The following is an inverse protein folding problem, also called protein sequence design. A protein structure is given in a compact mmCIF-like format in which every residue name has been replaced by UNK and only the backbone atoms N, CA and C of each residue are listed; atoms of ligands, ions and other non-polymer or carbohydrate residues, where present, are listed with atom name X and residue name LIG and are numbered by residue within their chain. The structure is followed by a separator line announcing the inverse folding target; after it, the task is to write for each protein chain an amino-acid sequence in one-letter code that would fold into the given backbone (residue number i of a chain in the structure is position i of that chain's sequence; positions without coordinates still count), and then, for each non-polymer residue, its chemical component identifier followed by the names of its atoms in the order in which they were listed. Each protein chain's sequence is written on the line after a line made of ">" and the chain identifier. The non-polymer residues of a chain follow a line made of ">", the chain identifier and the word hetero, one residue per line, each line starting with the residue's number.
data_IF_431458019538
#
_entry.id   IF_431458019538
#
_cell.length_a   1.000
_cell.length_b   1.000
_cell.length_c   1.000
_cell.angle_alpha   90.00
_cell.angle_beta   90.00
_cell.angle_gamma   90.00
#
_symmetry.space_group_name_H-M   'P 1'
#
loop_
_entity.id
_entity.type
_entity.pdbx_description
1 polymer ?
#
# COMPACT_ATOMS: atom_id res chain seq x y z
N UNK A 1 19.37 -33.66 -6.38
CA UNK A 1 18.93 -32.99 -6.60
C UNK A 1 18.22 -32.61 -5.10
N UNK A 2 18.14 -32.12 -4.44
CA UNK A 2 17.49 -31.66 -3.25
C UNK A 2 16.35 -30.89 -3.58
N UNK A 3 15.05 -31.11 -3.41
CA UNK A 3 13.80 -30.09 -3.72
C UNK A 3 13.89 -29.27 -2.97
N UNK A 4 14.35 -27.44 -3.71
CA UNK A 4 14.15 -26.63 -2.98
C UNK A 4 13.04 -26.27 -1.94
N UNK A 5 11.86 -27.26 -1.95
CA UNK A 5 10.72 -27.30 -0.68
C UNK A 5 11.22 -27.21 0.44
N UNK A 6 12.00 -28.14 0.53
CA UNK A 6 12.21 -28.53 2.01
C UNK A 6 13.23 -27.30 2.65
N UNK A 7 13.71 -26.55 2.38
CA UNK A 7 14.10 -25.25 2.57
C UNK A 7 13.50 -24.04 2.92
N UNK A 8 12.32 -24.23 2.69
CA UNK A 8 10.79 -22.91 2.71
C UNK A 8 10.19 -23.29 3.57
N UNK A 9 10.03 -24.23 4.38
CA UNK A 9 9.14 -25.29 5.64
C UNK A 9 9.58 -24.45 6.56
N UNK A 10 10.94 -24.94 6.82
CA UNK A 10 11.76 -24.17 7.73
C UNK A 10 11.70 -22.49 8.23
N UNK A 11 11.54 -21.91 6.98
CA UNK A 11 11.31 -20.14 7.01
C UNK A 11 10.42 -19.63 7.81
N UNK A 12 9.09 -20.58 7.07
CA UNK A 12 7.94 -20.25 7.68
C UNK A 12 8.06 -20.24 8.98
N UNK A 13 8.02 -21.24 9.73
CA UNK A 13 8.06 -21.91 11.65
C UNK A 13 8.97 -20.10 11.85
N UNK A 14 9.85 -20.20 11.08
CA UNK A 14 10.63 -18.51 12.05
C UNK A 14 9.90 -17.45 12.13
N UNK A 15 9.12 -17.36 11.08
CA UNK A 15 7.99 -16.40 11.22
C UNK A 15 7.16 -16.26 11.65
N UNK A 16 6.57 -17.10 12.53
CA UNK A 16 5.01 -17.47 13.50
C UNK A 16 5.86 -17.05 14.63
N UNK A 17 7.44 -17.47 14.78
CA UNK A 17 7.60 -18.03 16.02
C UNK A 17 7.98 -16.60 15.95
N UNK A 18 8.64 -15.80 15.48
CA UNK A 18 9.17 -14.03 15.34
C UNK A 18 7.60 -13.38 15.97
N UNK A 19 6.50 -13.74 15.18
CA UNK A 19 5.11 -12.93 15.81
C UNK A 19 4.80 -13.44 17.03
N UNK A 20 4.42 -14.47 17.35
CA UNK A 20 3.80 -14.95 18.54
C UNK A 20 5.24 -14.49 19.59
N UNK A 21 6.24 -14.29 19.47
CA UNK A 21 7.29 -13.97 20.92
C UNK A 21 7.32 -12.27 20.76
N UNK A 22 6.96 -11.62 19.81
CA UNK A 22 7.50 -9.82 19.44
C UNK A 22 6.15 -9.27 19.54
N UNK A 23 4.39 -9.97 19.38
CA UNK A 23 3.39 -9.26 19.60
C UNK A 23 3.49 -8.54 20.25
N UNK A 24 3.57 -8.58 21.26
CA UNK A 24 3.55 -7.45 22.59
C UNK A 24 4.69 -6.12 22.69
N UNK A 25 5.77 -6.74 22.13
CA UNK A 25 6.88 -5.34 21.85
C UNK A 25 7.47 -5.34 20.54
N UNK A 26 6.77 -5.68 19.43
CA UNK A 26 7.11 -5.08 18.44
C UNK A 26 6.65 -4.02 18.18
N UNK A 27 7.15 -2.55 17.93
CA UNK A 27 7.22 -1.41 17.56
C UNK A 27 7.19 -1.07 15.90
N UNK A 28 8.19 -1.61 15.33
CA UNK A 28 8.62 -1.09 13.86
C UNK A 28 8.79 -2.74 13.05
N UNK A 29 8.30 -2.65 12.43
CA UNK A 29 8.41 -3.72 11.00
C UNK A 29 8.66 -2.92 9.67
N UNK A 30 9.83 -3.37 8.97
CA UNK A 30 10.50 -3.14 7.45
C UNK A 30 10.98 -3.96 7.42
N UNK A 31 10.65 -4.22 5.86
CA UNK A 31 10.95 -5.25 5.25
C UNK A 31 11.58 -5.02 4.04
N UNK A 32 12.28 -4.28 3.94
CA UNK A 32 13.06 -3.99 2.34
C UNK A 32 13.11 -5.33 1.55
N UNK A 33 12.84 -5.27 0.05
CA UNK A 33 13.05 -6.61 -0.70
C UNK A 33 12.89 -7.85 -0.03
N UNK A 34 12.21 -8.96 -0.32
CA UNK A 34 12.01 -10.02 0.02
C UNK A 34 11.05 -11.03 -0.42
N UNK A 35 11.80 -11.85 -0.35
CA UNK A 35 11.05 -13.06 -1.28
C UNK A 35 10.96 -14.08 -0.83
N UNK A 36 11.10 -14.46 0.48
CA UNK A 36 10.43 -15.25 1.77
C UNK A 36 9.01 -14.45 2.41
N UNK A 37 8.86 -13.53 2.54
CA UNK A 37 7.95 -13.29 3.34
C UNK A 37 6.42 -13.27 2.69
N UNK A 38 5.66 -14.02 2.64
CA UNK A 38 4.08 -14.13 2.16
C UNK A 38 2.95 -13.09 2.30
N UNK A 39 2.41 -12.45 1.66
CA UNK A 39 1.00 -12.12 2.16
C UNK A 39 0.25 -12.23 3.34
N UNK A 40 0.58 -13.95 3.88
CA UNK A 40 -0.26 -14.40 5.14
C UNK A 40 0.34 -13.85 6.42
N UNK A 41 1.70 -13.71 6.12
CA UNK A 41 2.74 -13.52 7.08
C UNK A 41 2.75 -11.72 7.67
N UNK A 42 2.89 -11.07 6.59
CA UNK A 42 2.33 -9.78 6.75
C UNK A 42 1.27 -9.06 6.62
N UNK A 43 0.24 -10.30 6.72
CA UNK A 43 -1.00 -10.18 7.14
C UNK A 43 -0.89 -10.43 9.25
N UNK A 44 -0.44 -11.24 9.41
CA UNK A 44 -0.23 -11.80 10.61
C UNK A 44 0.19 -11.15 11.66
N UNK A 45 1.60 -10.20 11.31
CA UNK A 45 1.95 -9.30 11.79
C UNK A 45 0.96 -7.98 12.13
N UNK A 46 0.17 -7.56 11.00
CA UNK A 46 -1.19 -6.67 11.22
C UNK A 46 -1.89 -6.74 12.43
N UNK A 47 -2.37 -7.98 12.51
CA UNK A 47 -3.47 -8.84 12.72
C UNK A 47 -3.00 -9.11 14.46
N UNK A 48 -1.50 -9.07 14.67
CA UNK A 48 -0.84 -9.82 16.04
C UNK A 48 -0.34 -8.56 16.70
N UNK A 49 0.28 -7.75 16.02
CA UNK A 49 1.46 -6.45 16.61
C UNK A 49 0.86 -5.49 17.19
N UNK A 50 -0.08 -5.58 18.38
CA UNK A 50 -0.72 -4.04 18.92
C UNK A 50 -0.11 -2.82 19.11
N UNK A 51 1.82 -3.04 19.42
CA UNK A 51 2.26 -1.87 19.36
C UNK A 51 2.60 -1.50 18.35
N UNK A 52 2.52 -1.96 17.39
CA UNK A 52 3.15 -1.51 15.91
C UNK A 52 3.15 0.14 15.74
N UNK A 53 3.78 0.75 15.59
CA UNK A 53 4.25 2.26 15.36
C UNK A 53 4.55 2.65 14.03
N UNK A 54 5.40 1.72 13.12
CA UNK A 54 5.49 1.58 11.97
C UNK A 54 5.77 0.54 10.99
N UNK A 55 4.75 0.00 10.09
CA UNK A 55 4.59 -1.23 8.92
C UNK A 55 5.17 -0.57 7.88
N UNK A 56 6.13 -1.16 7.41
CA UNK A 56 6.79 -1.06 6.13
C UNK A 56 7.37 -2.44 5.52
N UNK A 57 6.28 -2.65 4.14
CA UNK A 57 6.54 -4.10 3.80
C UNK A 57 6.24 -3.22 1.60
N UNK A 58 7.01 -2.70 1.21
CA UNK A 58 7.09 -1.85 0.28
C UNK A 58 8.18 -2.42 -0.40
N UNK A 59 8.41 -3.04 -2.05
CA UNK A 59 8.98 -3.32 -2.44
C UNK A 59 9.42 -2.33 -3.40
N UNK A 60 10.32 -1.76 -4.17
CA UNK A 60 10.33 -0.88 -5.80
C UNK A 60 11.25 -1.45 -6.38
N UNK A 61 11.85 -2.51 -5.90
CA UNK A 61 12.62 -3.51 -6.69
C UNK A 61 11.60 -4.86 -7.19
N UNK A 62 12.50 -5.96 -8.44
CA UNK A 62 11.90 -7.15 -8.53
C UNK A 62 11.49 -8.44 -7.33
N UNK A 63 10.50 -8.35 -6.30
CA UNK A 63 10.36 -9.14 -5.92
C UNK A 63 8.84 -8.58 -4.28
N UNK A 64 8.55 -10.01 -4.28
CA UNK A 64 6.98 -10.11 -4.14
C UNK A 64 6.67 -9.89 -2.98
N UNK A 65 6.93 -8.68 -2.17
CA UNK A 65 6.38 -8.28 -0.84
C UNK A 65 5.28 -7.44 -1.62
N UNK A 66 3.77 -7.91 -1.82
CA UNK A 66 2.49 -7.60 -1.50
C UNK A 66 1.38 -8.46 -0.60
N UNK A 67 0.33 -7.32 -0.34
CA UNK A 67 -0.22 -7.87 0.42
C UNK A 67 -1.42 -7.95 -0.48
N UNK A 68 -2.11 -9.23 -0.39
CA UNK A 68 -3.00 -9.93 -1.16
C UNK A 68 -4.57 -9.14 -0.68
N UNK A 69 -5.24 -8.42 -1.40
CA UNK A 69 -6.60 -8.28 -0.93
C UNK A 69 -7.44 -8.92 -0.30
N UNK A 70 -7.51 -10.84 -0.42
CA UNK A 70 -8.18 -11.41 0.30
C UNK A 70 -6.93 -11.31 1.85
N UNK A 71 -5.95 -11.26 1.88
CA UNK A 71 -5.40 -11.23 2.83
C UNK A 71 -5.39 -10.16 4.34
N UNK A 72 -5.51 -9.20 3.23
CA UNK A 72 -5.52 -7.76 3.93
C UNK A 72 -7.02 -7.89 4.95
N UNK A 73 -8.10 -8.42 4.42
CA UNK A 73 -9.52 -8.50 5.11
C UNK A 73 -9.94 -10.13 5.49
N UNK A 74 -8.61 -10.39 5.77
CA UNK A 74 -8.70 -12.16 6.61
C UNK A 74 -9.55 -12.34 7.75
N UNK A 75 -8.70 -11.00 8.54
CA UNK A 75 -8.50 -10.45 10.00
C UNK A 75 -8.42 -9.05 10.18
N UNK A 76 -9.03 -8.70 11.05
CA UNK A 76 -8.86 -7.94 11.67
C UNK A 76 -7.19 -7.08 12.63
N UNK A 77 -7.27 -5.28 11.88
CA UNK A 77 -5.70 -5.23 12.06
C UNK A 77 -5.62 -4.87 13.69
N UNK A 78 -4.53 -5.32 14.60
CA UNK A 78 -4.74 -5.23 15.71
C UNK A 78 -3.72 -4.12 16.22
N UNK A 79 -3.07 -3.57 15.32
CA UNK A 79 -2.27 -2.31 15.34
C UNK A 79 -3.17 -0.81 15.18
N UNK A 80 -3.78 -0.63 16.10
CA UNK A 80 -4.53 0.70 15.80
C UNK A 80 -4.04 1.84 15.87
N UNK A 81 -3.03 1.68 16.67
CA UNK A 81 -1.70 2.67 16.65
C UNK A 81 -0.73 3.06 16.10
N UNK A 82 -0.95 2.12 15.24
CA UNK A 82 -0.03 3.02 14.20
C UNK A 82 0.28 4.03 13.59
N UNK A 83 1.38 4.42 13.12
CA UNK A 83 1.37 6.19 12.85
C UNK A 83 2.23 5.96 11.51
N UNK A 84 3.21 5.06 10.86
CA UNK A 84 3.40 4.85 9.90
C UNK A 84 2.95 3.45 8.88
N UNK A 85 2.20 3.64 7.56
CA UNK A 85 1.92 2.18 6.83
C UNK A 85 2.22 2.86 5.51
N UNK A 86 3.29 1.98 4.98
CA UNK A 86 3.92 1.45 3.86
C UNK A 86 3.58 0.32 3.34
N UNK A 87 2.32 -0.19 2.54
CA UNK A 87 2.29 -0.89 1.69
C UNK A 87 2.09 -0.96 0.24
N UNK A 88 2.61 -2.33 -0.31
CA UNK A 88 2.16 -2.52 -1.81
C UNK A 88 0.67 -3.95 -1.34
N UNK A 89 -0.04 -3.59 -2.51
CA UNK A 89 -1.21 -4.06 -2.87
C UNK A 89 -1.02 -4.69 -3.63
N UNK A 90 -1.96 -6.10 -4.28
CA UNK A 90 -1.89 -6.96 -4.89
C UNK A 90 -3.73 -7.84 -4.86
N UNK A 91 -4.27 -8.00 -6.44
CA UNK A 91 -5.45 -8.97 -6.51
C UNK A 91 -4.70 -10.03 -6.75
N UNK A 92 -3.77 -10.12 -7.26
CA UNK A 92 -3.32 -11.72 -7.42
C UNK A 92 -3.06 -12.39 -6.59
N UNK A 93 -3.85 -13.93 -6.21
CA UNK A 93 -3.47 -14.71 -5.57
C UNK A 93 -2.66 -15.82 -5.98
N UNK A 94 -0.94 -15.54 -6.09
CA UNK A 94 -0.28 -16.34 -6.28
C UNK A 94 -0.07 -17.50 -5.44
N UNK A 95 -0.66 -18.49 -6.39
CA UNK A 95 -0.71 -20.32 -5.58
C UNK A 95 0.73 -20.50 -6.30
N UNK A 96 1.40 -21.13 -5.89
CA UNK A 96 2.94 -21.63 -6.42
C UNK A 96 1.92 -22.91 -6.29
N UNK A 97 2.05 -23.60 -7.64
CA UNK A 97 1.59 -25.08 -8.36
C UNK A 97 2.28 -26.28 -7.64
N UNK A 98 2.04 -27.45 -6.90
CA UNK A 98 2.92 -27.96 -7.04
C UNK A 98 4.11 -28.83 -7.02
N UNK A 99 4.12 -28.36 -8.41
CA UNK A 99 5.29 -28.42 -9.21
C UNK A 99 6.54 -27.06 -8.96
N UNK A 100 6.31 -26.12 -8.36
CA UNK A 100 6.82 -24.96 -8.38
C UNK A 100 6.59 -24.39 -9.83
N UNK A 101 6.38 -24.18 -10.43
CA UNK A 101 5.92 -23.41 -11.98
C UNK A 101 4.55 -22.58 -11.27
N UNK A 102 4.78 -21.82 -11.75
CA UNK A 102 3.59 -20.41 -11.62
C UNK A 102 2.49 -21.65 -12.63
N UNK A 103 1.52 -22.21 -12.41
CA UNK A 103 0.07 -22.10 -12.58
C UNK A 103 -0.55 -20.79 -12.12
N UNK A 104 -0.53 -20.05 -13.34
CA UNK A 104 -0.82 -18.79 -13.37
C UNK A 104 -2.76 -18.57 -13.50
N UNK A 105 -2.95 -19.76 -12.99
CA UNK A 105 -4.26 -19.39 -12.66
C UNK A 105 -4.67 -18.12 -11.36
N UNK A 106 -4.42 -17.36 -12.56
CA UNK A 106 -5.01 -15.68 -12.29
C UNK A 106 -6.78 -15.87 -11.93
N UNK A 107 -7.26 -16.07 -10.47
CA UNK A 107 -8.13 -15.77 -10.06
C UNK A 107 -8.75 -14.69 -10.38
N UNK A 108 -9.23 -14.22 -11.87
CA UNK A 108 -10.11 -12.83 -11.72
C UNK A 108 -11.51 -12.91 -11.42
N UNK A 109 -11.33 -12.52 -10.24
CA UNK A 109 -12.28 -12.24 -8.86
C UNK A 109 -12.84 -10.64 -9.95
N UNK A 110 -14.82 -11.68 -9.98
CA UNK A 110 -15.67 -10.81 -10.65
C UNK A 110 -15.49 -8.94 -10.03
N UNK A 111 -15.45 -7.96 -11.22
CA UNK A 111 -15.53 -6.41 -10.99
C UNK A 111 -16.11 -6.75 -9.60
N UNK A 112 -17.60 -6.76 -9.16
CA UNK A 112 -18.47 -6.75 -8.26
C UNK A 112 -17.54 -7.15 -7.09
N UNK A 113 -17.25 -8.14 -6.80
CA UNK A 113 -16.51 -8.71 -5.76
C UNK A 113 -14.97 -8.03 -5.03
N UNK A 114 -14.25 -7.62 -6.84
CA UNK A 114 -13.26 -6.98 -6.47
C UNK A 114 -13.61 -5.49 -5.81
N UNK A 115 -14.58 -4.54 -6.32
CA UNK A 115 -15.29 -3.95 -5.89
C UNK A 115 -15.45 -3.72 -3.87
N UNK A 116 -15.82 -4.99 -3.84
CA UNK A 116 -16.26 -5.30 -2.27
C UNK A 116 -14.88 -5.10 -1.83
N UNK A 117 -14.10 -6.19 -1.88
CA UNK A 117 -12.69 -6.05 -1.25
C UNK A 117 -11.70 -4.97 -1.13
N UNK A 118 -12.12 -4.71 -2.35
CA UNK A 118 -10.88 -2.97 -2.05
C UNK A 118 -11.92 -1.94 -1.22
N UNK A 119 -12.97 -2.22 -0.90
CA UNK A 119 -13.79 -0.98 -0.07
C UNK A 119 -13.19 -1.90 1.23
N UNK A 120 -13.16 -2.88 1.32
CA UNK A 120 -13.12 -3.54 2.85
C UNK A 120 -11.85 -3.53 3.37
N UNK A 121 -10.53 -3.73 2.06
CA UNK A 121 -9.08 -3.35 2.75
C UNK A 121 -9.25 -1.52 2.50
N UNK A 122 -9.54 -0.73 1.88
CA UNK A 122 -9.39 0.66 2.10
C UNK A 122 -10.44 0.83 3.84
N UNK A 123 -11.06 0.40 4.13
CA UNK A 123 -12.06 0.05 5.53
C UNK A 123 -10.75 0.04 6.55
N UNK A 124 -10.10 -0.76 6.04
CA UNK A 124 -9.37 -1.40 7.38
C UNK A 124 -8.40 -0.60 7.58
N UNK A 125 -7.47 0.14 6.40
CA UNK A 125 -6.70 1.38 6.92
C UNK A 125 -7.24 2.44 6.98
N UNK A 126 -8.36 3.03 6.81
CA UNK A 126 -9.26 4.05 7.32
C UNK A 126 -9.77 3.78 8.82
N UNK A 127 -9.43 3.07 9.53
CA UNK A 127 -9.64 2.87 11.04
C UNK A 127 -8.57 3.16 11.62
N UNK A 128 -7.45 3.71 10.77
CA UNK A 128 -5.78 3.61 11.75
C UNK A 128 -6.07 5.46 11.70
N UNK A 129 -6.78 5.43 12.95
CA UNK A 129 -7.20 7.03 13.28
C UNK A 129 -5.98 7.79 13.45
N UNK A 130 -4.89 7.05 13.81
CA UNK A 130 -3.77 7.56 14.36
C UNK A 130 -2.36 8.05 13.48
N UNK A 131 -2.90 7.26 12.23
CA UNK A 131 -1.85 7.27 11.43
C UNK A 131 -1.47 8.60 10.76
N UNK A 132 -0.16 8.69 10.71
CA UNK A 132 0.90 10.20 10.22
C UNK A 132 1.31 10.05 8.76
N UNK A 133 1.60 8.78 8.48
CA UNK A 133 1.96 8.41 7.24
C UNK A 133 0.89 7.23 6.47
N UNK A 134 1.01 7.37 5.08
CA UNK A 134 0.19 6.35 4.10
C UNK A 134 0.88 6.46 3.09
N UNK A 135 1.90 5.18 2.90
CA UNK A 135 2.03 5.43 1.28
C UNK A 135 1.62 3.62 0.62
N UNK A 136 1.08 3.98 -0.16
CA UNK A 136 0.36 2.67 -1.14
C UNK A 136 0.49 2.36 -2.91
N UNK A 137 1.14 1.34 -2.75
CA UNK A 137 1.65 1.13 -4.08
C UNK A 137 0.47 -0.24 -4.33
N UNK A 138 1.10 -0.92 -6.03
CA UNK A 138 0.43 -1.86 -6.62
C UNK A 138 1.73 -2.64 -6.64
N UNK A 139 2.00 -4.37 -6.78
CA UNK A 139 2.64 -4.82 -7.47
C UNK A 139 3.00 -4.89 -8.89
N UNK A 140 4.48 -4.84 -9.20
CA UNK A 140 5.07 -4.35 -10.94
C UNK A 140 4.82 -5.55 -11.27
N UNK A 141 4.86 -6.91 -10.72
CA UNK A 141 4.76 -7.85 -12.11
C UNK A 141 3.27 -8.25 -12.06
N UNK A 142 1.89 -7.37 -12.15
CA UNK A 142 1.03 -7.61 -13.01
C UNK A 142 1.00 -6.72 -13.74
N UNK A 143 0.29 -7.47 -14.84
CA UNK A 143 0.14 -7.04 -16.29
C UNK A 143 -0.51 -5.65 -16.68
N UNK A 144 0.17 -4.85 -16.72
CA UNK A 144 0.10 -3.66 -17.08
C UNK A 144 -1.16 -3.14 -17.70
N UNK A 145 -1.92 -3.63 -18.88
CA UNK A 145 -2.76 -3.68 -19.52
C UNK A 145 -4.29 -4.03 -19.22
N UNK A 146 -4.46 -4.98 -18.25
CA UNK A 146 -5.08 -4.97 -17.12
C UNK A 146 -5.43 -4.34 -15.83
N UNK A 147 -4.88 -3.64 -15.53
CA UNK A 147 -4.45 -3.43 -13.87
C UNK A 147 -4.51 -2.16 -13.85
N UNK A 148 -3.84 -1.71 -15.23
CA UNK A 148 -3.81 -0.04 -14.82
C UNK A 148 -5.20 0.79 -14.74
N UNK A 149 -6.29 0.00 -15.65
CA UNK A 149 -7.48 0.79 -15.24
C UNK A 149 -8.27 0.13 -14.02
N UNK A 150 -8.06 -0.47 -13.23
CA UNK A 150 -8.63 -1.62 -12.34
C UNK A 150 -8.04 -0.32 -11.03
N UNK A 151 -6.64 -0.59 -10.43
CA UNK A 151 -6.21 0.13 -9.39
C UNK A 151 -6.23 1.95 -9.53
N UNK A 152 -6.04 2.50 -10.54
CA UNK A 152 -6.28 3.82 -10.89
C UNK A 152 -7.44 4.55 -10.43
N UNK A 153 -8.61 3.84 -10.39
CA UNK A 153 -9.87 4.40 -9.89
C UNK A 153 -10.29 4.04 -8.75
N UNK A 154 -9.51 2.47 -7.83
CA UNK A 154 -9.33 2.57 -6.34
C UNK A 154 -9.66 3.54 -5.32
N UNK A 155 -9.11 4.68 -5.65
CA UNK A 155 -9.38 6.08 -4.83
C UNK A 155 -9.91 7.14 -5.24
N UNK A 156 -10.33 6.76 -6.32
CA UNK A 156 -11.56 7.76 -6.84
C UNK A 156 -12.82 8.23 -5.97
N UNK A 157 -13.42 9.30 -6.04
CA UNK A 157 -15.21 9.34 -5.09
C UNK A 157 -15.70 8.67 -5.48
N UNK A 158 -16.09 8.36 -6.93
CA UNK A 158 -16.96 7.99 -8.22
C UNK A 158 -17.10 6.28 -8.34
N UNK A 159 -15.90 6.00 -8.16
CA UNK A 159 -15.64 4.20 -8.08
C UNK A 159 -14.90 3.93 -6.89
N UNK A 160 -14.52 4.95 -6.27
CA UNK A 160 -13.70 4.26 -5.25
C UNK A 160 -13.52 4.64 -4.10
N UNK A 161 -13.04 4.16 -3.20
CA UNK A 161 -13.04 3.95 -1.69
C UNK A 161 -12.28 5.29 -0.93
N UNK A 162 -11.80 6.41 -1.52
CA UNK A 162 -11.39 7.86 -0.70
C UNK A 162 -11.83 8.07 0.47
N UNK A 163 -13.43 7.79 0.31
CA UNK A 163 -14.42 8.20 1.44
C UNK A 163 -14.12 6.75 2.64
N UNK A 164 -13.48 6.16 2.58
CA UNK A 164 -13.43 4.82 3.67
C UNK A 164 -11.97 5.43 4.52
N UNK A 165 -11.14 6.04 3.68
CA UNK A 165 -10.00 6.72 4.51
C UNK A 165 -10.29 7.97 4.82
N UNK A 166 -11.49 8.46 5.11
CA UNK A 166 -12.12 9.72 5.48
C UNK A 166 -11.71 10.25 7.09
N UNK A 167 -11.30 8.55 7.91
CA UNK A 167 -11.09 8.45 9.10
C UNK A 167 -9.58 9.29 9.70
N UNK A 168 -8.48 9.37 8.60
CA UNK A 168 -7.65 9.62 8.79
C UNK A 168 -7.26 11.09 9.11
N UNK A 169 -7.54 11.71 10.11
CA UNK A 169 -7.53 12.58 10.42
C UNK A 169 -6.19 13.46 11.05
N UNK A 170 -5.18 12.73 11.54
CA UNK A 170 -4.00 12.91 11.67
C UNK A 170 -2.89 12.83 10.27
N UNK A 171 -3.26 12.50 9.21
CA UNK A 171 -2.60 11.92 7.70
C UNK A 171 -1.70 13.66 7.85
N UNK A 172 -0.51 13.25 7.51
CA UNK A 172 0.37 14.30 6.91
C UNK A 172 1.18 14.20 5.69
N UNK A 173 1.23 12.88 5.50
CA UNK A 173 2.15 12.46 4.44
C UNK A 173 1.11 10.73 3.77
N UNK A 174 1.08 11.82 2.63
CA UNK A 174 0.16 10.80 1.98
C UNK A 174 1.04 10.41 0.15
N UNK A 175 1.25 9.43 -0.13
CA UNK A 175 2.30 8.90 -0.95
C UNK A 175 1.74 7.75 -1.89
N UNK A 176 1.52 8.03 -3.34
CA UNK A 176 0.84 6.65 -4.18
C UNK A 176 1.29 6.49 -5.43
N UNK A 177 1.35 5.53 -6.08
CA UNK A 177 1.53 4.88 -7.66
C UNK A 177 1.18 6.58 -8.25
N UNK A 178 1.91 6.44 -9.22
CA UNK A 178 1.73 7.37 -10.43
C UNK A 178 0.31 7.76 -11.28
N UNK A 179 -0.44 6.38 -11.30
CA UNK A 179 -1.56 6.34 -12.22
C UNK A 179 -2.75 7.00 -11.24
N UNK A 180 -2.67 6.46 -9.66
CA UNK A 180 -3.67 7.33 -8.86
C UNK A 180 -4.16 8.71 -8.80
N UNK A 181 -3.26 9.58 -9.00
CA UNK A 181 -3.35 10.71 -9.14
C UNK A 181 -3.94 11.21 -10.70
N UNK A 182 -3.69 10.25 -11.64
CA UNK A 182 -4.32 10.71 -12.90
C UNK A 182 -5.91 10.73 -12.94
N UNK A 183 -6.24 9.75 -12.11
CA UNK A 183 -7.58 9.66 -12.17
C UNK A 183 -8.50 10.50 -11.32
N UNK A 184 -7.79 11.01 -10.60
CA UNK A 184 -8.32 12.08 -9.40
C UNK A 184 -8.74 13.63 -9.86
N UNK A 185 -10.35 13.87 -9.59
CA UNK A 185 -10.52 15.33 -9.93
C UNK A 185 -10.46 15.92 -9.40
N UNK A 186 -11.61 17.17 -9.55
CA UNK A 186 -11.85 18.08 -8.05
C UNK A 186 -12.46 17.95 -7.20
N UNK A 187 -13.46 16.78 -7.20
CA UNK A 187 -14.11 16.52 -6.25
C UNK A 187 -13.04 15.64 -4.78
N UNK A 188 -12.24 14.54 -5.21
CA UNK A 188 -11.08 13.94 -4.60
C UNK A 188 -10.69 14.69 -3.81
N UNK A 189 -9.73 15.80 -4.59
CA UNK A 189 -9.30 17.20 -4.26
C UNK A 189 -9.76 18.01 -3.15
N UNK A 190 -11.05 18.52 -2.84
CA UNK A 190 -11.95 18.58 -2.22
C UNK A 190 -11.99 17.89 -1.22
N UNK A 191 -12.39 16.79 -0.74
CA UNK A 191 -12.02 16.31 0.12
C UNK A 191 -11.41 16.04 0.54
N UNK A 192 -9.70 15.40 -0.39
CA UNK A 192 -8.67 15.91 0.88
C UNK A 192 -8.21 16.87 1.39
N UNK A 193 -8.54 17.85 1.29
CA UNK A 193 -8.64 19.38 1.68
C UNK A 193 -9.71 19.23 3.19
N UNK A 194 -10.95 18.67 2.96
CA UNK A 194 -11.75 19.00 4.24
C UNK A 194 -11.45 17.77 5.62
N UNK A 195 -10.86 16.30 4.64
CA UNK A 195 -11.22 14.79 5.52
C UNK A 195 -9.66 15.02 6.11
N UNK A 196 -8.69 15.93 5.50
CA UNK A 196 -7.13 15.35 6.31
C UNK A 196 -6.58 16.95 6.65
N UNK A 197 -7.61 17.68 7.29
CA UNK A 197 -6.38 18.93 7.72
C UNK A 197 -5.38 19.13 8.20
N UNK A 198 -4.43 17.83 8.12
CA UNK A 198 -3.41 18.04 9.08
C UNK A 198 -2.23 17.49 7.85
N UNK A 199 -2.60 17.32 6.56
CA UNK A 199 -1.64 16.86 5.55
C UNK A 199 -1.04 18.18 5.14
N UNK A 200 0.65 17.62 4.95
CA UNK A 200 1.56 18.01 4.71
C UNK A 200 2.53 18.13 3.65
N UNK A 201 2.40 16.84 2.70
CA UNK A 201 2.87 16.39 2.10
C UNK A 201 2.00 15.40 0.86
N UNK A 202 2.16 15.52 -0.57
CA UNK A 202 1.16 14.58 -1.37
C UNK A 202 2.72 14.31 -2.11
N UNK A 203 3.46 12.77 -2.13
CA UNK A 203 4.40 12.22 -2.92
C UNK A 203 3.78 11.22 -3.76
N UNK A 204 4.49 11.52 -4.66
CA UNK A 204 4.19 10.01 -5.82
C UNK A 204 5.46 9.32 -6.26
N UNK A 205 4.84 7.85 -5.98
CA UNK A 205 5.82 7.40 -6.47
C UNK A 205 6.06 6.64 -8.07
N UNK A 206 7.35 6.94 -8.47
CA UNK A 206 7.45 5.99 -9.29
C UNK A 206 8.13 4.94 -9.40
N UNK A 207 7.99 4.25 -10.55
CA UNK A 207 9.39 2.58 -10.17
C UNK A 207 9.15 2.59 -11.53
N UNK A 208 11.33 2.62 -12.03
CA UNK A 208 12.23 3.27 -13.04
C UNK A 208 11.90 3.84 -14.02
N UNK A 209 12.84 4.36 -14.98
CA UNK A 209 13.58 4.90 -15.45
C UNK A 209 12.54 5.97 -16.54
N UNK A 210 12.43 4.66 -17.34
CA UNK A 210 11.26 4.83 -18.58
C UNK A 210 10.30 5.33 -18.07
N UNK A 211 9.60 5.97 -17.57
CA UNK A 211 7.92 6.50 -17.69
C UNK A 211 7.85 7.92 -17.34
N UNK A 212 8.88 8.43 -16.02
CA UNK A 212 8.89 9.70 -15.40
C UNK A 212 8.48 10.97 -16.46
N UNK A 213 8.54 10.97 -17.74
CA UNK A 213 8.27 12.06 -19.05
C UNK A 213 6.81 12.68 -18.65
N UNK A 214 5.71 11.16 -18.64
CA UNK A 214 4.52 11.42 -18.95
C UNK A 214 3.51 12.17 -17.36
N UNK A 215 4.53 12.11 -16.41
CA UNK A 215 3.29 12.96 -15.40
C UNK A 215 4.33 13.59 -14.48
N UNK A 216 5.14 14.24 -14.74
CA UNK A 216 5.40 15.41 -14.09
C UNK A 216 4.91 16.62 -14.17
N UNK A 217 3.76 16.84 -14.76
CA UNK A 217 2.80 17.85 -14.74
C UNK A 217 1.67 17.82 -14.19
N UNK A 218 1.40 16.43 -13.34
CA UNK A 218 -0.10 16.39 -12.54
C UNK A 218 -0.05 17.38 -11.61
N UNK A 219 0.80 18.14 -11.06
CA UNK A 219 0.72 18.93 -10.19
C UNK A 219 0.10 20.35 -10.54
N UNK A 220 0.38 20.14 -11.94
CA UNK A 220 -0.12 21.67 -12.89
C UNK A 220 -1.55 21.84 -13.25
N UNK A 221 -2.07 20.39 -13.06
CA UNK A 221 -3.77 20.39 -13.16
C UNK A 221 -4.64 21.65 -12.57
N UNK A 222 -5.49 22.10 -12.88
CA UNK A 222 -6.11 23.40 -12.52
C UNK A 222 -6.74 22.87 -10.79
N UNK A 223 -7.25 21.41 -10.18
CA UNK A 223 -7.48 21.16 -8.96
C UNK A 223 -6.41 21.09 -8.31
N UNK A 224 -5.43 20.52 -8.51
CA UNK A 224 -4.14 20.56 -7.97
C UNK A 224 -3.67 22.13 -7.66
N UNK A 225 -3.67 22.63 -8.23
CA UNK A 225 -3.26 24.19 -8.13
C UNK A 225 -4.38 24.86 -7.24
N UNK A 226 -5.63 24.82 -7.22
CA UNK A 226 -6.80 24.74 -6.10
C UNK A 226 -6.08 24.70 -4.94
N UNK A 227 -5.93 23.09 -4.37
CA UNK A 227 -5.46 22.53 -3.49
C UNK A 227 -4.58 23.57 -3.20
N UNK A 228 -3.24 23.67 -3.83
CA UNK A 228 -2.15 24.98 -3.78
C UNK A 228 -2.19 25.60 -3.19
N UNK A 229 -3.01 26.79 -3.43
CA UNK A 229 -4.04 27.90 -3.41
C UNK A 229 -4.51 28.08 -2.20
N UNK A 230 -5.24 26.70 -1.78
CA UNK A 230 -5.80 26.83 -0.15
C UNK A 230 -4.61 26.27 0.72
N UNK A 231 -3.79 25.90 0.43
CA UNK A 231 -3.11 25.06 1.55
C UNK A 231 -1.31 25.40 0.92
N UNK A 232 -0.70 26.40 1.29
CA UNK A 232 0.05 27.17 0.44
C UNK A 232 1.56 25.94 1.09
N UNK A 233 1.27 25.75 2.07
CA UNK A 233 2.74 25.17 3.11
C UNK A 233 2.61 23.47 2.34
N UNK A 234 1.50 22.71 1.55
CA UNK A 234 1.45 21.79 1.28
C UNK A 234 2.38 21.80 0.17
N UNK A 235 3.43 20.78 0.64
CA UNK A 235 4.58 20.22 -0.22
C UNK A 235 4.17 18.92 -1.82
N UNK A 236 4.61 19.16 -2.59
CA UNK A 236 3.97 18.46 -3.81
C UNK A 236 5.11 17.72 -4.66
N UNK A 237 5.72 16.38 -3.82
CA UNK A 237 7.23 15.93 -4.48
C UNK A 237 6.93 14.68 -5.58
N UNK A 238 7.74 14.54 -5.73
CA UNK A 238 7.96 12.72 -6.57
C UNK A 238 9.27 12.48 -5.64
N UNK A 239 9.11 11.01 -5.14
CA UNK A 239 9.92 10.11 -4.46
C UNK A 239 10.61 9.01 -5.77
N UNK A 240 11.88 9.99 -6.05
CA UNK A 240 13.06 9.02 -6.86
C UNK A 240 13.34 8.18 -6.13
N UNK A 241 13.87 6.82 -6.16
CA UNK A 241 14.04 5.60 -6.11
C UNK A 241 14.92 5.53 -4.59
N UNK A 242 14.70 6.37 -3.64
CA UNK A 242 14.97 6.60 -2.24
C UNK A 242 14.14 5.99 -1.67
N UNK A 243 14.19 4.69 -1.00
CA UNK A 243 12.94 4.10 -0.27
C UNK A 243 13.24 4.52 0.61
N UNK A 244 14.60 4.35 1.29
CA UNK A 244 14.85 5.01 2.67
C UNK A 244 14.37 6.92 2.97
N UNK A 245 14.36 7.54 1.61
CA UNK A 245 13.48 8.83 1.66
C UNK A 245 12.23 8.77 2.30
N UNK A 246 11.43 7.62 2.59
CA UNK A 246 10.38 7.64 3.31
C UNK A 246 10.68 7.00 4.43
N UNK A 247 11.89 6.79 5.09
CA UNK A 247 12.12 6.66 6.41
C UNK A 247 13.07 7.62 7.17
N UNK A 248 13.62 8.66 6.82
CA UNK A 248 14.43 9.29 7.43
C UNK A 248 14.17 11.18 7.50
N UNK A 249 12.76 10.91 7.54
CA UNK A 249 12.30 12.08 7.93
C UNK A 249 11.38 12.43 9.12
N UNK A 250 10.89 11.16 10.01
CA UNK A 250 10.26 11.69 10.82
C UNK A 250 10.53 12.39 12.87
N UNK A 251 11.97 12.48 12.19
CA UNK A 251 12.56 12.60 13.40
C UNK A 251 13.12 14.06 14.16
#
# INVERSE_FOLDING_TARGET
>A
MFSNEDKFEDDRNIIETFIERSSQTLEVFDIPESYTVESKDLQSLLASCKNLKRYCAFNTKDGDVALTFQDVVSKEWACLDLKELCIQLTRRDRRLGPSGENEDGLIILESEELSKMAKLVYGQIGRLSKLEGLAIGHDQDEDWDEIEEIFQNDLTLKNGWLSELSGLKELKHFQMMTDFWTGMGQAEVEFMHENWPRLERLKKITFGIGWASFTNHIWEQPHWQWLKSQRPTLEFGYDYDDPESLVDRAS
#
